data_IF_916421303233
#
_entry.id   IF_916421303233
#
_cell.length_a   1.000
_cell.length_b   1.000
_cell.length_c   1.000
_cell.angle_alpha   90.00
_cell.angle_beta   90.00
_cell.angle_gamma   90.00
#
_symmetry.space_group_name_H-M   'P 1'
#
loop_
_entity.id
_entity.type
_entity.pdbx_description
1 polymer ?
#
# COMPACT_ATOMS: atom_id res chain seq x y z
N UNK A 1 1.54 17.05 -16.17
CA UNK A 1 2.62 17.79 -16.75
C UNK A 1 2.34 19.39 -17.16
N UNK A 2 2.55 19.92 -16.87
CA UNK A 2 2.20 21.63 -17.47
C UNK A 2 2.76 22.51 -18.58
N UNK A 3 3.92 21.35 -19.33
CA UNK A 3 4.67 21.88 -19.98
C UNK A 3 5.45 22.98 -19.90
N UNK A 4 6.18 23.24 -18.68
CA UNK A 4 6.87 24.63 -18.59
C UNK A 4 8.03 24.29 -17.70
N UNK A 5 8.88 25.21 -18.38
CA UNK A 5 10.30 25.62 -17.91
C UNK A 5 10.47 26.33 -16.51
N UNK A 6 11.72 26.12 -15.52
CA UNK A 6 11.98 26.78 -14.69
C UNK A 6 11.41 27.81 -14.58
N UNK A 7 11.52 28.55 -15.55
CA UNK A 7 11.59 29.97 -15.24
C UNK A 7 10.06 30.28 -15.94
N UNK A 8 9.05 29.10 -15.97
CA UNK A 8 7.59 29.50 -16.81
C UNK A 8 7.33 29.35 -17.54
N UNK A 9 8.30 29.90 -18.87
CA UNK A 9 7.69 29.82 -20.04
C UNK A 9 7.46 28.06 -20.37
N UNK A 10 6.72 28.06 -21.35
CA UNK A 10 5.87 27.10 -21.91
C UNK A 10 7.55 26.34 -22.78
N UNK A 11 7.51 25.00 -22.74
CA UNK A 11 7.56 23.83 -23.43
C UNK A 11 7.69 24.01 -24.74
N UNK A 12 8.76 23.51 -25.72
CA UNK A 12 8.36 24.67 -26.96
C UNK A 12 8.92 22.57 -27.95
N UNK A 13 8.15 22.31 -28.95
CA UNK A 13 8.19 21.12 -29.77
C UNK A 13 9.10 21.39 -30.23
N UNK A 14 10.68 20.68 -30.46
CA UNK A 14 11.70 20.71 -31.01
C UNK A 14 11.81 20.04 -32.42
N UNK A 15 10.85 19.94 -32.61
CA UNK A 15 9.98 19.72 -34.88
C UNK A 15 9.44 20.84 -34.99
N UNK A 16 7.97 21.11 -34.82
CA UNK A 16 7.47 22.03 -34.70
C UNK A 16 7.38 23.92 -34.64
N UNK A 17 8.30 23.51 -33.08
CA UNK A 17 8.28 24.91 -32.68
C UNK A 17 6.74 25.11 -32.36
N UNK A 18 5.98 24.37 -32.11
CA UNK A 18 4.84 24.63 -31.12
C UNK A 18 5.00 24.29 -29.81
N UNK A 19 3.81 24.90 -28.65
CA UNK A 19 3.73 24.80 -27.29
C UNK A 19 3.60 23.60 -26.85
N UNK A 20 4.59 23.19 -26.39
CA UNK A 20 4.18 21.30 -25.97
C UNK A 20 4.09 21.15 -24.55
N UNK A 21 3.23 19.68 -23.99
CA UNK A 21 2.45 19.62 -22.78
C UNK A 21 3.94 18.34 -22.11
N UNK A 22 4.19 17.78 -22.64
CA UNK A 22 5.42 16.98 -22.43
C UNK A 22 6.42 16.76 -23.51
N UNK A 23 7.60 16.25 -22.52
CA UNK A 23 8.66 16.22 -23.44
C UNK A 23 8.67 15.92 -24.78
N UNK A 24 8.61 14.57 -25.49
CA UNK A 24 8.14 13.74 -26.52
C UNK A 24 6.86 13.41 -26.53
N UNK A 25 6.65 13.25 -27.97
CA UNK A 25 4.99 12.61 -28.38
C UNK A 25 5.21 11.23 -29.38
N UNK A 26 6.52 11.47 -29.69
CA UNK A 26 6.92 10.50 -31.02
C UNK A 26 7.28 9.00 -30.37
N UNK A 27 7.03 7.98 -31.28
CA UNK A 27 7.40 6.36 -31.27
C UNK A 27 9.05 6.51 -31.58
N UNK A 28 9.91 6.59 -30.79
CA UNK A 28 11.62 6.22 -31.07
C UNK A 28 11.33 4.94 -32.44
N UNK A 29 11.99 5.12 -33.57
CA UNK A 29 12.13 3.96 -34.32
C UNK A 29 11.70 4.28 -35.76
N UNK A 30 10.31 4.96 -35.57
CA UNK A 30 10.18 5.98 -37.34
C UNK A 30 10.59 6.87 -37.40
N UNK A 31 11.66 7.56 -37.15
CA UNK A 31 12.80 8.63 -37.49
C UNK A 31 11.92 10.34 -37.86
N UNK A 32 10.82 9.95 -37.83
CA UNK A 32 9.88 11.53 -37.91
C UNK A 32 9.77 12.55 -37.29
N UNK A 33 9.72 11.34 -36.23
CA UNK A 33 8.62 11.84 -34.74
C UNK A 33 10.18 12.49 -33.87
N UNK A 34 9.22 13.61 -32.43
CA UNK A 34 10.31 14.11 -31.78
C UNK A 34 10.20 12.97 -30.64
N UNK A 35 11.92 12.74 -30.49
CA UNK A 35 11.89 11.62 -29.50
C UNK A 35 13.65 12.16 -28.94
N UNK A 36 13.43 11.17 -27.84
CA UNK A 36 14.72 11.48 -27.32
C UNK A 36 15.99 10.85 -28.23
N UNK A 37 15.59 9.95 -29.69
CA UNK A 37 16.46 10.07 -30.29
C UNK A 37 16.59 10.51 -31.83
N UNK A 38 15.73 11.86 -32.06
CA UNK A 38 15.23 12.50 -32.69
C UNK A 38 14.74 14.23 -32.01
N UNK A 39 15.85 15.07 -31.71
CA UNK A 39 15.01 16.01 -30.32
C UNK A 39 14.80 17.27 -31.70
N UNK A 40 15.00 17.22 -32.48
CA UNK A 40 14.97 18.24 -33.59
C UNK A 40 14.47 18.26 -34.98
N UNK A 41 13.96 16.98 -35.63
CA UNK A 41 13.78 16.12 -36.42
C UNK A 41 14.75 15.98 -37.81
N UNK A 42 16.18 16.48 -37.16
CA UNK A 42 17.36 15.93 -38.35
C UNK A 42 17.92 14.47 -37.94
N UNK A 43 17.35 13.80 -36.88
CA UNK A 43 17.63 12.29 -36.34
C UNK A 43 19.34 12.80 -35.19
N UNK A 44 19.22 14.08 -34.19
CA UNK A 44 20.19 14.27 -33.03
C UNK A 44 19.44 13.65 -32.34
N UNK A 45 20.11 13.07 -31.57
CA UNK A 45 19.55 12.18 -30.44
C UNK A 45 20.59 13.30 -29.02
N UNK A 46 19.46 12.98 -27.90
CA UNK A 46 19.88 13.53 -26.98
C UNK A 46 21.22 12.79 -26.08
N UNK A 47 22.06 13.74 -25.33
CA UNK A 47 23.29 12.76 -24.96
C UNK A 47 23.00 11.95 -24.02
N UNK A 48 23.56 10.81 -23.89
CA UNK A 48 23.51 9.54 -23.22
C UNK A 48 23.77 10.19 -21.26
N UNK A 49 23.06 10.22 -20.56
CA UNK A 49 23.43 10.58 -19.09
C UNK A 49 21.70 9.99 -18.58
N UNK A 50 22.39 9.97 -17.09
CA UNK A 50 20.82 9.35 -16.03
C UNK A 50 19.69 10.21 -16.49
N UNK A 51 18.74 9.70 -16.11
CA UNK A 51 17.50 10.60 -16.13
C UNK A 51 16.32 10.06 -15.16
N UNK A 52 16.35 10.87 -14.41
CA UNK A 52 14.89 11.16 -13.01
C UNK A 52 13.80 11.74 -13.82
N UNK A 53 13.12 11.64 -12.81
CA UNK A 53 11.66 11.70 -13.07
C UNK A 53 10.99 12.47 -11.35
N UNK A 54 10.50 13.15 -11.53
CA UNK A 54 9.70 13.38 -10.54
C UNK A 54 8.20 13.49 -10.57
N UNK A 55 7.33 12.75 -9.75
CA UNK A 55 6.12 13.27 -9.70
C UNK A 55 5.16 14.03 -8.60
N UNK A 56 4.74 15.07 -9.03
CA UNK A 56 3.87 16.05 -7.85
C UNK A 56 2.63 15.44 -7.87
N UNK A 57 2.23 15.64 -7.08
CA UNK A 57 0.47 16.25 -6.98
C UNK A 57 0.00 17.44 -6.22
N UNK A 58 -1.41 17.55 -7.22
CA UNK A 58 -1.73 18.95 -6.47
C UNK A 58 -1.70 18.99 -4.69
N UNK A 59 -1.56 20.04 -4.50
CA UNK A 59 -2.58 20.15 -3.34
C UNK A 59 -3.60 20.60 -3.21
N UNK A 60 -4.43 19.77 -2.25
CA UNK A 60 -6.07 20.08 -1.72
C UNK A 60 -6.44 20.46 -0.44
N UNK A 61 -6.71 21.39 -0.35
CA UNK A 61 -7.50 21.67 0.94
C UNK A 61 -8.17 20.25 1.13
N UNK A 62 -7.46 20.05 2.50
CA UNK A 62 -8.29 18.88 3.07
C UNK A 62 -8.69 19.35 4.72
N UNK A 63 -10.16 19.05 4.58
CA UNK A 63 -11.08 19.42 5.56
C UNK A 63 -11.05 18.52 6.53
N UNK A 64 -11.36 18.41 8.06
CA UNK A 64 -11.81 17.35 8.90
C UNK A 64 -13.02 16.52 8.33
N UNK A 65 -12.70 15.23 7.87
CA UNK A 65 -13.95 14.23 7.21
C UNK A 65 -13.89 14.19 6.30
N UNK A 66 -13.06 15.22 5.03
CA UNK A 66 -12.54 14.82 4.18
C UNK A 66 -11.69 13.20 3.70
N UNK A 67 -12.13 12.52 2.69
CA UNK A 67 -11.00 11.51 2.08
C UNK A 67 -11.14 11.78 0.48
N UNK A 68 -9.09 12.57 0.44
CA UNK A 68 -8.61 12.18 -0.89
C UNK A 68 -8.09 10.76 -1.40
N UNK A 69 -8.51 10.57 -2.68
CA UNK A 69 -8.14 9.59 -3.42
C UNK A 69 -6.92 10.38 -4.58
N UNK A 70 -5.68 9.43 -4.63
CA UNK A 70 -4.79 9.57 -5.52
C UNK A 70 -4.50 8.02 -6.16
N UNK A 71 -4.47 8.59 -7.16
CA UNK A 71 -4.02 6.76 -8.42
C UNK A 71 -2.98 7.35 -9.17
N UNK A 72 -2.13 6.55 -8.96
CA UNK A 72 -0.53 6.62 -9.78
C UNK A 72 -0.42 5.44 -10.29
N UNK A 73 0.00 5.55 -11.76
CA UNK A 73 0.76 4.02 -12.41
C UNK A 73 2.05 4.42 -12.54
N UNK A 74 2.89 4.02 -12.55
CA UNK A 74 4.45 3.81 -12.68
C UNK A 74 4.98 2.57 -13.12
N UNK A 75 4.80 2.95 -14.62
CA UNK A 75 5.39 1.85 -15.68
C UNK A 75 6.69 1.24 -16.20
N UNK A 76 7.02 0.16 -15.76
CA UNK A 76 8.70 0.11 -16.23
C UNK A 76 8.43 -0.76 -17.07
N UNK A 77 9.49 -1.01 -18.52
CA UNK A 77 9.92 -2.28 -18.99
C UNK A 77 11.20 -2.54 -19.06
N UNK A 78 11.70 -3.98 -19.23
CA UNK A 78 13.19 -4.31 -18.97
C UNK A 78 13.12 -5.19 -20.16
N UNK A 79 12.86 -4.78 -20.99
CA UNK A 79 12.86 -6.33 -22.58
C UNK A 79 13.57 -5.35 -23.23
N UNK A 80 14.27 -6.49 -24.13
CA UNK A 80 14.91 -5.97 -25.38
C UNK A 80 16.17 -4.79 -25.22
N UNK A 81 16.68 -4.51 -26.70
CA UNK A 81 17.41 -3.12 -26.53
C UNK A 81 16.30 -2.19 -26.27
N UNK A 82 17.35 -1.20 -26.77
CA UNK A 82 16.34 0.51 -26.18
C UNK A 82 15.12 0.53 -26.96
N UNK A 83 14.52 0.51 -28.23
CA UNK A 83 13.86 0.51 -28.79
C UNK A 83 12.63 -0.53 -28.57
N UNK A 84 12.86 -1.48 -28.26
CA UNK A 84 12.27 -2.76 -28.25
C UNK A 84 11.89 -2.87 -26.50
N UNK A 85 12.53 -1.60 -25.63
CA UNK A 85 11.65 -1.65 -24.09
C UNK A 85 10.81 -0.61 -24.79
N UNK A 86 11.00 0.53 -25.10
CA UNK A 86 9.96 1.86 -25.54
C UNK A 86 8.38 0.90 -25.77
N UNK A 87 8.56 0.13 -27.15
CA UNK A 87 7.85 -0.60 -27.65
C UNK A 87 6.59 -1.62 -26.37
N UNK A 88 7.59 -2.05 -25.66
CA UNK A 88 6.78 -2.81 -24.45
C UNK A 88 5.98 -1.60 -23.59
N UNK A 89 6.76 -0.28 -23.12
CA UNK A 89 6.31 0.75 -22.61
C UNK A 89 5.40 0.76 -23.06
N UNK A 90 4.99 1.23 -24.16
CA UNK A 90 3.56 1.62 -24.94
C UNK A 90 2.59 0.62 -24.56
N UNK A 91 2.80 -0.61 -24.81
CA UNK A 91 1.58 -2.01 -24.89
C UNK A 91 1.28 -1.60 -23.49
N UNK A 92 2.12 -1.69 -21.99
CA UNK A 92 1.71 -1.99 -21.11
C UNK A 92 1.07 -0.48 -20.67
N UNK A 93 1.37 0.75 -21.19
CA UNK A 93 0.81 1.64 -21.58
C UNK A 93 -0.67 1.89 -21.68
N UNK A 94 -1.10 0.94 -22.65
CA UNK A 94 -2.26 0.43 -23.17
C UNK A 94 -2.75 -0.09 -22.31
N UNK A 95 -2.60 -1.23 -22.01
CA UNK A 95 -3.16 -1.98 -20.86
C UNK A 95 -3.45 -1.46 -19.37
N UNK A 96 -3.13 -0.24 -19.20
CA UNK A 96 -3.11 0.61 -18.06
C UNK A 96 -4.05 1.45 -18.00
N UNK A 97 -4.12 2.49 -18.96
CA UNK A 97 -5.06 3.18 -19.67
C UNK A 97 -6.54 2.53 -19.98
N UNK A 98 -6.41 1.11 -20.57
CA UNK A 98 -7.71 0.35 -20.43
C UNK A 98 -7.74 -0.24 -18.89
N UNK A 99 -7.52 -0.18 -18.28
CA UNK A 99 -7.67 -0.66 -17.05
C UNK A 99 -8.37 0.61 -16.21
N UNK A 100 -7.68 1.98 -16.40
CA UNK A 100 -8.70 3.02 -15.70
C UNK A 100 -9.66 3.11 -16.28
N UNK A 101 -10.13 2.95 -17.63
CA UNK A 101 -11.33 3.58 -18.24
C UNK A 101 -12.28 2.52 -18.38
N UNK A 102 -12.19 1.31 -17.73
CA UNK A 102 -12.59 0.04 -17.64
C UNK A 102 -13.12 0.22 -16.66
N UNK A 103 -12.78 0.48 -15.01
CA UNK A 103 -12.61 -0.22 -13.84
C UNK A 103 -12.82 1.74 -13.01
N UNK A 104 -14.16 1.47 -12.34
CA UNK A 104 -13.57 2.37 -11.55
C UNK A 104 -12.64 2.71 -10.26
N UNK A 105 -11.82 3.23 -10.25
CA UNK A 105 -10.93 3.15 -9.73
C UNK A 105 -11.09 4.08 -8.36
N UNK A 106 -12.66 4.20 -7.99
CA UNK A 106 -12.57 4.62 -6.74
C UNK A 106 -11.58 3.94 -5.60
N UNK A 107 -11.38 4.50 -4.22
CA UNK A 107 -10.63 3.67 -3.52
C UNK A 107 -11.68 2.22 -2.34
N UNK A 108 -12.96 2.25 -3.16
CA UNK A 108 -13.53 1.36 -2.88
C UNK A 108 -13.06 0.13 -3.33
N UNK A 109 -12.02 -0.35 -4.74
CA UNK A 109 -11.59 -1.12 -5.60
C UNK A 109 -11.31 -2.17 -3.87
N UNK A 110 -11.51 -3.80 -4.01
CA UNK A 110 -11.35 -4.50 -2.49
C UNK A 110 -9.75 -4.69 -2.32
N UNK A 111 -8.97 -3.44 -2.39
CA UNK A 111 -7.56 -4.10 -2.14
C UNK A 111 -7.60 -3.62 -0.53
N UNK A 112 -7.99 -4.26 0.09
CA UNK A 112 -7.48 -4.74 2.30
C UNK A 112 -5.92 -4.82 2.03
N UNK A 113 -5.56 -3.47 1.70
CA UNK A 113 -3.68 -3.65 2.32
C UNK A 113 -4.22 -2.89 3.55
N UNK A 114 -5.09 -2.81 4.33
CA UNK A 114 -5.75 -2.55 5.87
C UNK A 114 -5.54 -4.17 6.17
N UNK A 115 -4.88 -4.41 7.70
CA UNK A 115 -5.91 -5.56 8.34
C UNK A 115 -7.37 -5.30 8.25
N UNK A 116 -8.10 -5.82 7.37
CA UNK A 116 -9.60 -6.02 7.95
C UNK A 116 -10.07 -7.29 8.22
N UNK A 117 -9.28 -7.64 9.60
CA UNK A 117 -9.33 -8.21 10.87
C UNK A 117 -9.69 -7.33 11.77
N UNK A 118 -10.62 -6.80 11.51
CA UNK A 118 -11.22 -6.23 12.87
C UNK A 118 -11.16 -8.07 13.76
N UNK A 119 -9.99 -7.77 14.91
CA UNK A 119 -10.30 -9.35 15.15
C UNK A 119 -11.44 -9.49 15.85
N UNK A 120 -12.26 -10.73 15.86
CA UNK A 120 -13.95 -10.39 16.27
C UNK A 120 -13.55 -10.54 17.72
N UNK A 121 -13.90 -9.77 18.71
CA UNK A 121 -13.90 -8.73 19.60
C UNK A 121 -14.88 -9.09 20.17
N UNK A 122 -15.90 -9.73 19.43
CA UNK A 122 -17.22 -10.75 19.82
C UNK A 122 -17.11 -11.79 20.88
N UNK A 123 -15.99 -13.16 20.63
CA UNK A 123 -16.35 -14.33 20.67
C UNK A 123 -15.05 -14.26 22.51
N UNK A 124 -13.85 -13.43 21.97
CA UNK A 124 -12.75 -13.58 23.50
C UNK A 124 -12.90 -12.27 23.93
N UNK A 125 -13.84 -12.98 25.63
CA UNK A 125 -13.00 -11.56 26.14
C UNK A 125 -12.49 -11.95 27.95
N UNK A 126 -12.26 -10.78 28.35
CA UNK A 126 -11.43 -10.50 29.78
C UNK A 126 -11.68 -10.03 30.43
N UNK A 127 -12.00 -10.38 31.62
CA UNK A 127 -12.16 -9.44 33.02
C UNK A 127 -11.50 -10.07 34.23
N UNK A 128 -11.27 -9.47 35.22
CA UNK A 128 -11.15 -7.48 34.62
C UNK A 128 -9.84 -7.13 33.47
N UNK A 129 -9.99 -6.42 33.04
CA UNK A 129 -8.99 -5.32 32.11
C UNK A 129 -9.14 -4.31 32.31
N UNK A 130 -7.52 -3.42 33.07
CA UNK A 130 -6.70 -3.75 33.79
C UNK A 130 -7.30 -5.18 34.78
N UNK A 131 -6.11 -6.09 34.67
CA UNK A 131 -6.02 -6.75 36.29
C UNK A 131 -5.00 -7.13 36.86
N UNK A 132 -5.02 -7.49 38.32
CA UNK A 132 -3.80 -7.55 39.16
C UNK A 132 -3.53 -8.85 39.40
N UNK A 133 -4.04 -9.41 39.90
CA UNK A 133 -3.60 -11.19 40.09
C UNK A 133 -4.51 -12.19 39.50
N UNK A 134 -5.27 -11.70 39.09
CA UNK A 134 -6.02 -12.78 38.22
C UNK A 134 -6.84 -12.16 37.18
N UNK A 135 -7.19 -12.85 35.53
CA UNK A 135 -7.88 -12.51 34.66
C UNK A 135 -8.54 -13.77 34.12
N UNK A 136 -9.69 -13.20 34.13
CA UNK A 136 -11.06 -14.40 33.65
C UNK A 136 -10.98 -14.37 32.22
N UNK A 137 -11.25 -15.64 31.75
CA UNK A 137 -10.70 -15.63 29.60
C UNK A 137 -11.89 -16.40 29.74
N UNK A 138 -12.95 -15.85 28.95
CA UNK A 138 -14.51 -16.55 28.83
C UNK A 138 -14.33 -16.20 26.81
N UNK A 139 -14.85 -17.67 26.55
CA UNK A 139 -15.13 -17.81 24.96
C UNK A 139 -16.72 -18.38 25.02
N UNK A 140 -17.19 -17.79 23.60
CA UNK A 140 -18.39 -18.68 22.78
C UNK A 140 -18.34 -18.72 21.54
N UNK A 141 -18.80 -19.78 21.35
CA UNK A 141 -18.66 -20.41 19.70
C UNK A 141 -17.58 -20.01 18.72
N UNK A 142 -16.18 -20.63 19.43
CA UNK A 142 -14.88 -20.87 19.41
C UNK A 142 -14.10 -22.31 19.59
N UNK A 143 -14.24 -23.29 17.80
CA UNK A 143 -13.98 -24.36 18.29
C UNK A 143 -11.89 -24.55 18.37
N UNK A 144 -11.29 -23.87 19.30
CA UNK A 144 -9.76 -24.16 19.67
C UNK A 144 -9.57 -24.79 20.63
N UNK A 145 -8.58 -25.48 20.64
CA UNK A 145 -8.09 -26.32 21.58
C UNK A 145 -6.97 -25.94 22.24
N UNK A 146 -6.61 -24.78 22.62
CA UNK A 146 -5.49 -23.55 23.46
C UNK A 146 -5.59 -22.14 23.12
N UNK A 147 -5.60 -21.52 24.42
CA UNK A 147 -5.52 -20.34 24.68
C UNK A 147 -3.83 -19.74 24.93
N UNK A 148 -3.19 -19.15 24.49
CA UNK A 148 -1.86 -19.03 24.13
C UNK A 148 -2.07 -17.59 24.76
N UNK A 149 -1.19 -17.24 26.06
CA UNK A 149 -0.57 -15.82 26.68
C UNK A 149 0.63 -15.47 25.68
N UNK A 150 0.67 -14.48 25.51
CA UNK A 150 2.43 -14.05 25.04
C UNK A 150 2.76 -12.38 25.66
N UNK A 151 3.81 -12.09 25.48
CA UNK A 151 4.03 -10.64 26.05
C UNK A 151 4.83 -9.89 24.71
N UNK A 152 4.44 -8.16 25.12
CA UNK A 152 4.47 -7.37 24.12
C UNK A 152 5.98 -7.88 22.92
N UNK A 153 6.60 -8.34 23.91
CA UNK A 153 7.96 -8.97 22.60
C UNK A 153 7.42 -10.19 21.89
N UNK A 154 6.56 -11.19 21.78
CA UNK A 154 6.04 -11.80 21.42
C UNK A 154 6.61 -13.55 22.42
N UNK A 155 6.67 -13.47 23.17
CA UNK A 155 7.35 -14.75 24.15
C UNK A 155 6.45 -15.30 24.38
N UNK A 156 6.13 -16.35 24.48
CA UNK A 156 5.67 -17.46 24.91
C UNK A 156 5.18 -16.98 26.65
N UNK A 157 4.18 -17.01 27.43
CA UNK A 157 4.04 -16.62 28.75
C UNK A 157 3.46 -17.77 29.42
N UNK A 158 2.06 -18.04 28.92
CA UNK A 158 1.45 -19.63 28.94
C UNK A 158 0.75 -20.07 27.84
N UNK A 159 0.21 -21.26 28.51
CA UNK A 159 -0.78 -22.37 27.30
C UNK A 159 -1.46 -23.06 28.12
N UNK A 160 -2.74 -23.00 27.78
CA UNK A 160 -3.78 -23.53 28.78
C UNK A 160 -4.91 -24.59 27.22
N UNK A 161 -5.00 -25.69 27.38
CA UNK A 161 -5.60 -26.07 26.39
C UNK A 161 -7.02 -26.39 27.17
N UNK A 162 -8.20 -26.43 25.96
CA UNK A 162 -9.69 -26.43 26.00
C UNK A 162 -9.95 -27.36 24.91
N UNK A 163 -11.29 -27.73 24.94
CA UNK A 163 -11.70 -28.79 24.76
C UNK A 163 -13.26 -28.15 24.34
N UNK A 164 -13.75 -27.38 24.65
CA UNK A 164 -15.15 -26.95 24.51
C UNK A 164 -15.18 -25.55 23.24
N UNK A 165 -16.77 -25.63 22.60
CA UNK A 165 -16.54 -24.68 21.79
C UNK A 165 -16.80 -23.03 22.82
N UNK A 166 -17.41 -23.47 24.00
CA UNK A 166 -17.74 -22.09 25.03
C UNK A 166 -17.13 -22.41 26.26
N UNK A 167 -16.79 -21.73 26.67
CA UNK A 167 -16.05 -21.69 28.46
C UNK A 167 -15.45 -20.55 29.26
N UNK A 168 -15.50 -20.76 30.09
CA UNK A 168 -14.09 -19.30 31.07
C UNK A 168 -13.43 -20.32 31.85
N UNK A 169 -12.02 -19.75 31.71
CA UNK A 169 -11.08 -20.39 32.67
C UNK A 169 -10.34 -18.76 33.17
N UNK A 170 -9.95 -19.47 33.85
CA UNK A 170 -9.40 -18.36 35.10
C UNK A 170 -7.76 -18.45 34.81
N UNK A 171 -7.11 -17.61 34.88
CA UNK A 171 -5.54 -17.13 35.00
C UNK A 171 -5.09 -16.73 36.22
N UNK A 172 -4.06 -16.73 37.17
CA UNK A 172 -2.97 -16.80 38.04
C UNK A 172 -2.46 -15.55 37.02
N UNK A 173 -2.21 -14.53 37.60
CA UNK A 173 -1.04 -13.52 36.90
C UNK A 173 -0.14 -12.89 37.99
N UNK A 174 0.24 -13.56 39.33
CA UNK A 174 0.85 -13.13 40.22
C UNK A 174 2.57 -12.67 40.24
N UNK A 175 3.06 -13.90 38.64
CA UNK A 175 4.45 -14.22 38.75
C UNK A 175 4.80 -13.21 37.64
N UNK A 176 3.76 -11.95 37.36
CA UNK A 176 3.80 -11.46 35.71
C UNK A 176 4.15 -10.27 36.61
N UNK A 177 5.17 -9.88 35.51
CA UNK A 177 5.31 -7.93 35.80
C UNK A 177 4.04 -7.61 34.86
N UNK A 178 4.01 -5.96 35.60
CA UNK A 178 2.76 -5.15 35.07
C UNK A 178 3.88 -5.10 33.53
N UNK A 179 2.73 -4.96 32.53
CA UNK A 179 2.57 -4.68 31.62
C UNK A 179 1.22 -5.05 30.30
N UNK A 180 1.79 -5.06 29.14
CA UNK A 180 0.89 -5.21 28.01
C UNK A 180 1.39 -6.94 27.67
N UNK A 181 0.13 -7.40 27.83
CA UNK A 181 0.28 -8.88 27.04
C UNK A 181 -1.01 -9.36 25.95
N UNK A 182 -1.02 -10.29 25.10
CA UNK A 182 -1.64 -11.07 24.29
C UNK A 182 -2.01 -12.17 24.48
N UNK A 183 -3.69 -12.07 24.88
CA UNK A 183 -4.56 -13.05 25.04
C UNK A 183 -4.69 -14.00 23.59
N UNK A 184 -4.62 -14.78 23.05
CA UNK A 184 -4.92 -15.35 21.66
C UNK A 184 -5.76 -16.79 22.00
N UNK A 185 -6.53 -17.05 20.79
CA UNK A 185 -7.34 -18.11 20.75
C UNK A 185 -6.99 -18.00 19.02
N UNK A 186 -6.70 -19.25 18.51
CA UNK A 186 -6.64 -19.39 16.85
C UNK A 186 -6.17 -17.60 16.63
N UNK A 187 -7.03 -17.41 15.89
CA UNK A 187 -6.81 -16.26 15.12
C UNK A 187 -7.59 -14.93 16.07
N UNK A 188 -8.23 -15.24 17.04
CA UNK A 188 -8.57 -14.00 18.06
C UNK A 188 -7.65 -13.67 18.79
N UNK A 189 -7.74 -12.28 19.27
CA UNK A 189 -6.25 -11.89 20.48
C UNK A 189 -7.15 -10.48 21.30
N UNK A 190 -6.79 -10.82 22.33
CA UNK A 190 -7.15 -9.55 23.04
C UNK A 190 -5.92 -8.98 23.81
N UNK A 191 -6.32 -7.82 24.47
CA UNK A 191 -5.20 -6.98 24.74
C UNK A 191 -5.14 -7.31 26.45
N UNK A 192 -4.47 -7.92 27.08
CA UNK A 192 -4.58 -7.77 28.38
C UNK A 192 -3.29 -6.40 29.01
N UNK A 193 -3.85 -5.91 30.34
CA UNK A 193 -3.04 -5.26 30.86
C UNK A 193 -3.01 -5.46 32.07
N UNK A 194 -1.67 -5.87 32.57
CA UNK A 194 -1.22 -6.30 34.51
C UNK A 194 -1.03 -5.03 34.96
N UNK A 195 -1.48 -4.92 36.22
CA UNK A 195 -0.99 -4.19 36.95
C UNK A 195 0.04 -4.30 38.58
#
# INVERSE_FOLDING_TARGET
MNGRNPDGSFWTHGITGATAQYLYDGVPGLGTDWTEMNIDGNGTANPMGDRRFIATSIEETFNPGDTLVYNYAIIVNRQGDHLENVQGLIEYADSVQNYFDANNTDCSSNINVGLTQELEIGNLNLFPNPATNQVQITWEDMNFKEIIITSYQGKLIKKVLVNNTKGKKTVDLNQLSSGVYFVRMGNYAQKLIVK
#
